data_IF_606067255327
#
_entry.id   IF_606067255327
#
_cell.length_a   1.000
_cell.length_b   1.000
_cell.length_c   1.000
_cell.angle_alpha   90.00
_cell.angle_beta   90.00
_cell.angle_gamma   90.00
#
_symmetry.space_group_name_H-M   'P 1'
#
loop_
_entity.id
_entity.type
_entity.pdbx_description
1 polymer ?
#
# COMPACT_ATOMS: atom_id res chain seq x y z
N UNK A 1 10.61 18.93 -4.32
CA UNK A 1 9.32 17.69 -4.91
C UNK A 1 8.20 18.47 -4.89
N UNK A 2 6.96 18.00 -5.18
CA UNK A 2 5.59 18.55 -4.38
C UNK A 2 5.22 17.28 -3.83
N UNK A 3 4.69 17.70 -2.56
CA UNK A 3 4.14 16.47 -1.71
C UNK A 3 2.77 17.04 -0.88
N UNK A 4 1.92 15.81 -0.75
CA UNK A 4 0.84 16.25 0.25
C UNK A 4 0.66 15.97 1.71
N UNK A 5 0.56 17.06 2.48
CA UNK A 5 0.71 17.10 4.02
C UNK A 5 -0.69 17.50 4.47
N UNK A 6 -0.83 16.76 5.25
CA UNK A 6 -2.04 17.17 6.17
C UNK A 6 -1.45 17.96 7.69
N UNK A 7 -2.07 19.10 8.08
CA UNK A 7 -2.21 19.91 8.94
C UNK A 7 -3.03 19.86 10.29
N UNK A 8 -3.93 19.04 9.88
CA UNK A 8 -5.25 18.95 10.70
C UNK A 8 -6.20 18.98 10.34
N UNK A 9 -7.26 18.20 10.97
CA UNK A 9 -9.00 17.94 10.28
C UNK A 9 -9.29 19.24 9.43
N UNK A 10 -9.58 18.33 8.06
CA UNK A 10 -9.80 18.96 6.92
C UNK A 10 -8.93 19.73 6.34
N UNK A 11 -7.67 20.07 6.65
CA UNK A 11 -6.80 20.88 6.26
C UNK A 11 -5.40 19.81 5.73
N UNK A 12 -5.58 19.57 3.84
CA UNK A 12 -4.82 19.02 3.29
C UNK A 12 -3.99 20.38 2.45
N UNK A 13 -2.99 19.50 1.96
CA UNK A 13 -1.87 20.79 1.06
C UNK A 13 -1.15 20.42 0.58
N UNK A 14 -1.27 20.62 -0.72
CA UNK A 14 0.31 20.22 -1.98
C UNK A 14 1.45 21.22 -1.51
N UNK A 15 2.70 20.67 -1.08
CA UNK A 15 3.69 21.70 -0.16
C UNK A 15 4.83 21.12 -1.49
N UNK A 16 6.07 22.22 -1.66
CA UNK A 16 7.26 22.17 -2.03
C UNK A 16 7.89 21.73 -0.91
N UNK A 17 8.48 20.26 -0.84
CA UNK A 17 8.80 19.52 0.22
C UNK A 17 10.98 19.04 -0.41
N UNK A 18 11.96 18.79 0.27
CA UNK A 18 13.00 18.59 -0.11
C UNK A 18 12.63 17.04 -0.39
N UNK A 19 13.54 16.72 -1.79
CA UNK A 19 13.78 15.54 -2.22
C UNK A 19 14.07 14.61 -1.33
N UNK A 20 13.58 13.20 -1.63
CA UNK A 20 14.16 12.36 -0.88
C UNK A 20 16.10 11.79 -1.15
N UNK A 21 16.51 11.23 -0.35
CA UNK A 21 17.84 11.10 -0.32
C UNK A 21 18.10 9.53 0.26
N UNK A 22 19.58 8.56 -0.39
CA UNK A 22 19.31 7.40 0.43
C UNK A 22 19.99 8.10 1.54
N UNK A 23 19.45 7.35 2.97
CA UNK A 23 20.33 7.53 4.23
C UNK A 23 20.81 6.71 4.63
N UNK A 24 20.50 5.10 3.97
CA UNK A 24 21.15 4.26 4.56
C UNK A 24 21.39 3.20 3.65
N UNK A 25 22.28 2.54 3.35
CA UNK A 25 22.64 1.36 2.47
C UNK A 25 21.70 0.59 1.99
N UNK A 26 20.39 0.44 2.71
CA UNK A 26 19.23 -0.45 2.43
C UNK A 26 17.95 0.23 1.51
N UNK A 27 18.68 1.62 1.48
CA UNK A 27 17.33 1.92 1.13
C UNK A 27 17.23 2.55 -0.23
N UNK A 28 15.76 2.94 -0.93
CA UNK A 28 15.87 3.03 -2.50
C UNK A 28 15.06 4.40 -2.46
N UNK A 29 15.51 5.60 -3.57
CA UNK A 29 14.35 6.09 -3.84
C UNK A 29 13.77 5.82 -4.93
N UNK A 30 12.12 5.82 -5.08
CA UNK A 30 11.07 5.71 -6.05
C UNK A 30 10.50 6.92 -6.32
N UNK A 31 10.64 7.30 -7.76
CA UNK A 31 9.46 8.37 -8.40
C UNK A 31 8.38 7.61 -8.82
N UNK A 32 7.22 8.18 -7.89
CA UNK A 32 6.11 7.69 -8.03
C UNK A 32 5.34 7.92 -9.25
N UNK A 33 4.52 6.98 -10.05
CA UNK A 33 3.86 7.07 -10.86
C UNK A 33 2.45 6.81 -10.90
N UNK A 34 2.21 6.26 -9.21
CA UNK A 34 0.38 6.19 -8.98
C UNK A 34 0.61 6.07 -7.49
N UNK A 35 -0.52 6.84 -6.88
CA UNK A 35 -0.75 6.20 -5.63
C UNK A 35 -1.99 6.23 -5.59
N UNK A 36 -2.82 6.11 -4.17
CA UNK A 36 -4.61 6.23 -3.80
C UNK A 36 -4.20 6.90 -2.19
N UNK A 37 -5.45 7.37 -1.94
CA UNK A 37 -6.23 7.44 -0.80
C UNK A 37 -6.78 6.24 -0.05
N UNK A 38 -6.18 5.84 0.94
CA UNK A 38 -6.77 4.53 1.64
C UNK A 38 -8.18 5.31 2.35
N UNK A 39 -9.08 4.35 2.67
CA UNK A 39 -9.74 4.53 3.57
C UNK A 39 -9.47 4.82 5.08
N UNK A 40 -7.88 4.67 5.71
CA UNK A 40 -7.20 4.82 6.67
C UNK A 40 -6.72 6.47 6.82
N UNK A 41 -6.62 6.72 6.14
CA UNK A 41 -6.33 8.48 5.75
C UNK A 41 -7.36 9.29 5.88
N UNK A 42 -8.71 9.02 5.67
CA UNK A 42 -9.63 9.46 6.52
C UNK A 42 -9.87 9.93 8.07
N UNK A 43 -8.69 8.76 8.69
CA UNK A 43 -9.04 9.17 10.52
C UNK A 43 -8.56 10.81 10.84
N UNK A 44 -6.80 10.59 10.10
CA UNK A 44 -6.53 12.03 10.70
C UNK A 44 -7.35 12.91 9.53
N UNK A 45 -7.90 12.80 8.63
CA UNK A 45 -8.25 13.96 7.55
C UNK A 45 -9.61 14.87 8.91
N UNK A 46 -10.40 13.21 9.65
CA UNK A 46 -11.57 14.01 10.32
C UNK A 46 -11.28 14.45 11.71
N UNK A 47 -10.27 14.29 12.61
CA UNK A 47 -10.13 13.93 13.64
C UNK A 47 -8.15 14.45 14.45
N UNK A 48 -7.29 14.21 13.14
CA UNK A 48 -6.21 15.04 13.74
C UNK A 48 -6.05 16.23 14.02
N UNK A 49 -5.11 16.50 15.35
CA UNK A 49 -4.60 17.83 15.93
C UNK A 49 -4.09 18.61 14.93
N UNK A 50 -3.97 19.94 15.34
CA UNK A 50 -3.63 20.76 14.23
C UNK A 50 -1.90 20.68 14.65
N UNK A 51 -1.26 20.32 13.64
CA UNK A 51 0.22 20.26 13.64
C UNK A 51 1.34 21.66 12.86
N UNK A 52 1.88 22.59 13.50
CA UNK A 52 2.71 23.74 12.59
C UNK A 52 3.44 23.58 11.32
N UNK A 53 3.66 21.72 11.75
CA UNK A 53 4.85 21.17 10.37
C UNK A 53 4.05 20.73 9.67
N UNK A 54 3.24 19.61 9.97
CA UNK A 54 2.39 19.13 9.43
C UNK A 54 2.92 17.27 8.85
N UNK A 55 2.05 16.84 8.72
CA UNK A 55 2.35 15.41 8.53
C UNK A 55 2.20 14.84 7.06
N UNK A 56 3.38 14.40 6.45
CA UNK A 56 3.58 13.56 5.13
C UNK A 56 2.52 12.43 4.97
N UNK A 57 1.60 12.50 3.84
CA UNK A 57 0.25 11.15 3.91
C UNK A 57 0.61 10.29 2.89
N UNK A 58 0.05 9.34 2.85
CA UNK A 58 -0.01 7.86 1.74
C UNK A 58 0.94 6.52 1.65
N UNK A 59 0.00 5.75 1.93
CA UNK A 59 1.13 4.04 2.49
C UNK A 59 0.70 3.31 1.34
N UNK A 60 -0.01 3.97 -0.14
CA UNK A 60 -0.29 2.84 -1.19
C UNK A 60 0.22 3.92 -2.20
N UNK A 61 1.49 3.09 -2.78
CA UNK A 61 1.79 3.87 -4.14
C UNK A 61 2.71 2.50 -5.12
N UNK A 62 2.94 2.75 -6.14
CA UNK A 62 3.66 2.25 -7.26
C UNK A 62 4.91 3.03 -7.99
N UNK A 63 6.09 2.81 -8.47
CA UNK A 63 6.74 3.72 -8.89
C UNK A 63 7.86 2.92 -9.64
N UNK A 64 8.62 4.12 -10.42
CA UNK A 64 10.31 3.27 -10.68
C UNK A 64 11.19 3.98 -10.11
N UNK A 65 11.99 2.91 -9.72
CA UNK A 65 13.41 3.09 -8.80
C UNK A 65 14.02 4.10 -9.92
N UNK A 66 14.44 5.13 -9.10
CA UNK A 66 15.64 6.18 -9.57
C UNK A 66 17.17 5.84 -8.68
N UNK A 67 16.55 5.41 -7.72
CA UNK A 67 18.28 4.97 -7.11
C UNK A 67 18.03 4.29 -6.27
N UNK A 68 19.42 3.67 -5.76
CA UNK A 68 19.23 2.28 -4.68
C UNK A 68 20.35 2.76 -3.43
N UNK A 69 20.38 2.47 -2.13
CA UNK A 69 21.63 2.43 -1.74
C UNK A 69 22.62 1.01 -2.36
N UNK A 70 24.34 1.55 -1.66
CA UNK A 70 25.36 -0.03 -1.71
C UNK A 70 24.78 -1.18 -1.41
N UNK A 71 23.57 -1.44 -0.57
CA UNK A 71 23.76 -3.34 0.11
C UNK A 71 22.30 -3.66 -0.66
N UNK A 72 21.36 -2.98 -1.84
CA UNK A 72 20.63 -3.46 -2.55
C UNK A 72 20.83 -4.17 -3.47
N UNK A 73 20.51 -5.15 -3.64
CA UNK A 73 20.92 -6.27 -4.19
C UNK A 73 19.96 -6.77 -4.91
N UNK A 74 18.55 -7.06 -4.89
CA UNK A 74 17.46 -7.55 -5.79
C UNK A 74 16.70 -6.38 -6.29
N UNK A 75 16.77 -4.88 -6.00
CA UNK A 75 16.10 -4.00 -6.62
C UNK A 75 17.11 -3.24 -8.11
N UNK A 76 16.38 -3.24 -8.44
CA UNK A 76 17.72 -2.03 -9.59
C UNK A 76 16.85 -1.01 -9.93
N UNK A 77 17.42 0.33 -10.71
CA UNK A 77 17.30 1.09 -10.91
C UNK A 77 16.47 1.32 -12.09
N UNK A 78 15.05 2.08 -12.61
CA UNK A 78 14.27 1.82 -13.75
C UNK A 78 13.49 0.52 -13.50
N UNK A 79 13.31 -0.52 -12.59
CA UNK A 79 12.06 -1.37 -12.53
C UNK A 79 11.23 -0.48 -11.79
N UNK A 80 10.13 -1.07 -12.49
CA UNK A 80 8.51 -0.63 -11.46
C UNK A 80 8.53 -1.07 -10.54
N UNK A 81 7.70 -0.67 -9.64
CA UNK A 81 8.19 -1.51 -8.48
C UNK A 81 6.46 -1.03 -7.66
N UNK A 82 6.10 -2.30 -6.83
CA UNK A 82 4.77 -1.49 -5.93
C UNK A 82 5.12 -1.74 -4.76
N UNK A 83 5.18 -0.91 -3.63
CA UNK A 83 5.16 -0.45 -2.48
C UNK A 83 4.65 -0.78 -1.32
N UNK A 84 4.60 -2.16 -0.45
CA UNK A 84 3.14 -2.80 0.46
C UNK A 84 3.44 -1.40 1.19
N UNK A 85 2.08 -0.97 2.48
CA UNK A 85 2.00 -0.32 3.11
C UNK A 85 3.09 -0.25 4.31
N UNK A 86 3.30 -1.05 4.34
CA UNK A 86 4.57 -1.49 5.56
C UNK A 86 5.70 -1.82 5.02
N UNK A 87 6.62 -1.15 5.46
CA UNK A 87 8.21 -1.71 5.09
C UNK A 87 8.99 -2.86 5.97
N UNK A 88 9.50 -3.88 5.57
CA UNK A 88 10.23 -4.78 6.15
C UNK A 88 11.47 -5.35 5.46
N UNK A 89 12.47 -6.22 6.57
CA UNK A 89 13.25 -6.36 6.51
C UNK A 89 13.99 -7.24 5.25
N UNK A 90 12.39 -8.73 5.16
CA UNK A 90 12.90 -9.63 4.78
C UNK A 90 13.09 -10.47 5.14
N UNK A 91 13.76 -10.66 6.29
CA UNK A 91 15.01 -11.23 6.75
C UNK A 91 14.48 -12.01 8.15
N UNK A 92 14.13 -11.21 9.25
CA UNK A 92 13.67 -11.24 10.44
C UNK A 92 12.67 -12.56 10.49
N UNK A 93 12.28 -13.56 11.37
CA UNK A 93 11.34 -14.51 11.67
C UNK A 93 10.23 -14.07 11.66
N UNK A 94 9.63 -13.06 11.95
CA UNK A 94 8.12 -13.14 11.18
C UNK A 94 8.05 -12.82 9.88
N UNK A 95 9.19 -12.00 8.93
CA UNK A 95 9.33 -11.67 7.67
C UNK A 95 8.88 -13.29 7.00
N UNK A 96 9.88 -14.26 7.74
CA UNK A 96 10.08 -15.76 7.16
C UNK A 96 8.86 -16.43 7.05
N UNK A 97 8.24 -16.39 8.06
CA UNK A 97 6.96 -16.45 7.97
C UNK A 97 5.76 -16.10 7.50
N UNK A 98 5.99 -15.34 6.79
CA UNK A 98 4.82 -14.04 5.66
C UNK A 98 4.09 -13.38 6.56
N UNK A 99 4.65 -12.89 7.86
CA UNK A 99 3.93 -11.78 8.76
C UNK A 99 5.08 -10.31 8.95
N UNK A 100 5.29 -9.63 7.28
CA UNK A 100 6.07 -9.15 7.23
C UNK A 100 5.44 -7.14 8.49
N UNK A 101 4.24 -7.27 8.38
CA UNK A 101 3.63 -6.04 8.96
C UNK A 101 4.07 -6.31 10.84
N UNK A 102 4.55 -7.62 10.99
CA UNK A 102 5.35 -7.72 12.24
C UNK A 102 7.10 -7.77 12.49
N UNK A 103 7.08 -7.10 11.36
CA UNK A 103 8.87 -7.10 10.77
C UNK A 103 9.65 -6.49 12.29
N UNK A 104 10.68 -6.89 13.24
CA UNK A 104 11.31 -6.36 14.06
C UNK A 104 12.29 -4.88 13.64
N UNK A 105 12.40 -4.77 12.50
CA UNK A 105 12.76 -3.97 11.53
C UNK A 105 12.23 -2.94 11.04
N UNK A 106 10.95 -3.78 10.96
CA UNK A 106 10.24 -2.53 9.90
C UNK A 106 9.24 -1.40 10.51
N UNK A 107 8.05 -0.98 9.73
CA UNK A 107 7.72 0.22 10.25
C UNK A 107 6.17 0.78 9.08
N UNK A 108 5.56 1.51 9.08
CA UNK A 108 4.36 2.49 8.14
C UNK A 108 4.89 3.54 8.21
N UNK A 109 4.40 3.40 6.95
CA UNK A 109 4.63 5.17 5.75
C UNK A 109 4.04 6.07 7.02
N UNK A 110 4.64 7.23 6.82
CA UNK A 110 4.72 8.77 7.79
C UNK A 110 4.81 8.38 9.52
N UNK A 111 5.85 7.26 9.95
CA UNK A 111 6.50 7.04 10.80
C UNK A 111 7.49 7.45 11.17
N UNK A 112 7.80 8.58 12.04
CA UNK A 112 9.38 9.19 12.12
C UNK A 112 9.89 9.70 10.55
N UNK A 113 10.92 9.50 10.49
CA UNK A 113 11.84 10.14 9.15
C UNK A 113 10.99 9.72 7.86
N UNK A 114 10.94 8.12 7.79
CA UNK A 114 10.02 7.84 6.80
C UNK A 114 8.58 8.52 6.45
N UNK A 115 8.46 9.12 5.21
CA UNK A 115 7.66 9.89 4.56
C UNK A 115 6.59 9.22 4.21
N UNK A 116 5.42 9.71 3.81
CA UNK A 116 4.05 9.42 3.16
C UNK A 116 4.17 9.08 1.16
N UNK A 117 3.53 8.06 1.13
CA UNK A 117 3.47 7.95 -0.34
C UNK A 117 2.79 8.38 -1.52
N UNK A 118 2.27 9.93 -1.14
CA UNK A 118 0.94 11.09 -1.59
C UNK A 118 2.36 11.96 -2.21
N UNK A 119 3.44 11.72 -2.77
CA UNK A 119 4.72 12.49 -3.30
C UNK A 119 5.01 12.33 -4.62
N UNK A 120 5.86 13.26 -5.10
CA UNK A 120 6.21 12.99 -7.07
C UNK A 120 7.68 11.48 -6.43
N UNK A 121 8.11 11.73 -4.99
CA UNK A 121 9.43 10.85 -5.05
C UNK A 121 9.37 10.20 -3.68
N UNK A 122 9.37 9.01 -3.01
CA UNK A 122 10.14 8.46 -1.73
C UNK A 122 11.32 7.68 -1.51
N UNK A 123 11.83 7.74 -0.44
CA UNK A 123 12.76 7.26 0.09
C UNK A 123 11.94 6.23 0.71
N UNK A 124 12.55 4.70 0.39
CA UNK A 124 11.98 3.33 1.05
C UNK A 124 12.71 2.85 1.57
N UNK A 125 12.75 2.48 2.88
CA UNK A 125 13.80 1.71 3.34
C UNK A 125 13.87 -0.08 3.41
N UNK A 126 14.70 -0.44 3.72
CA UNK A 126 14.92 -2.04 3.38
C UNK A 126 14.33 -2.37 2.05
N UNK A 127 15.03 -1.69 1.38
CA UNK A 127 14.40 -2.20 -0.25
C UNK A 127 13.96 -3.47 -0.65
N UNK A 128 15.19 -4.56 -0.71
CA UNK A 128 15.13 -6.02 -1.05
C UNK A 128 14.05 -6.73 -0.06
N UNK A 129 13.29 -6.06 0.98
CA UNK A 129 12.63 -6.47 1.92
C UNK A 129 11.69 -5.81 1.46
N UNK A 130 11.45 -4.66 1.11
CA UNK A 130 9.86 -3.78 0.78
C UNK A 130 9.34 -3.99 -0.41
N UNK A 131 10.20 -3.75 -1.23
CA UNK A 131 9.80 -3.49 -2.89
C UNK A 131 9.18 -4.70 -3.79
N UNK A 132 8.32 -4.75 -4.00
CA UNK A 132 8.03 -5.96 -4.92
C UNK A 132 8.01 -5.28 -6.30
N UNK A 133 9.08 -5.83 -7.71
CA UNK A 133 9.05 -5.26 -8.86
C UNK A 133 7.88 -6.58 -9.75
N UNK A 134 7.69 -5.67 -10.41
CA UNK A 134 6.66 -5.95 -11.79
C UNK A 134 6.88 -6.44 -13.02
N UNK A 135 6.79 -7.33 -13.61
CA UNK A 135 7.34 -7.64 -15.50
C UNK A 135 6.49 -6.49 -16.14
N UNK A 136 6.28 -5.12 -15.69
CA UNK A 136 5.66 -4.25 -16.96
C UNK A 136 6.24 -2.75 -16.78
N UNK A 137 5.73 -1.94 -17.84
CA UNK A 137 6.47 -0.67 -17.68
C UNK A 137 5.76 0.48 -16.93
N UNK A 138 5.53 1.40 -16.45
CA UNK A 138 4.96 2.50 -16.00
C UNK A 138 3.79 3.23 -16.94
N UNK A 139 4.19 2.94 -18.83
CA UNK A 139 2.58 2.92 -19.32
C UNK A 139 1.67 2.09 -19.21
N UNK A 140 1.88 0.75 -18.54
CA UNK A 140 0.99 -0.34 -18.50
C UNK A 140 -0.13 0.49 -17.89
N UNK A 141 -1.17 -0.10 -18.83
CA UNK A 141 -2.81 -0.08 -18.51
C UNK A 141 -3.44 -0.62 -17.22
N UNK A 142 -2.37 -1.87 -16.46
CA UNK A 142 -2.44 -2.77 -15.33
C UNK A 142 -2.20 -2.02 -14.47
N UNK A 143 -1.48 -0.68 -14.19
CA UNK A 143 -1.11 0.08 -13.35
C UNK A 143 -2.20 0.25 -11.90
N UNK A 144 -3.14 0.47 -12.23
CA UNK A 144 -4.78 0.67 -11.58
C UNK A 144 -4.83 -0.33 -10.53
N UNK A 145 -4.78 -1.55 -11.40
CA UNK A 145 -5.03 -2.75 -11.04
C UNK A 145 -3.74 -3.61 -9.90
N UNK A 146 -2.52 -2.97 -10.72
CA UNK A 146 -1.31 -3.04 -9.69
C UNK A 146 -0.94 -2.77 -8.41
N UNK A 147 -1.83 -1.25 -8.51
CA UNK A 147 -2.00 -0.12 -7.02
C UNK A 147 -2.69 -1.03 -5.70
N UNK A 148 -3.76 -1.81 -6.87
CA UNK A 148 -4.59 -2.54 -5.20
C UNK A 148 -3.53 -3.01 -4.63
N UNK A 149 -2.72 -3.76 -5.14
CA UNK A 149 -1.52 -4.75 -4.39
C UNK A 149 -0.64 -4.49 -3.45
N UNK A 150 -0.46 -3.02 -3.29
CA UNK A 150 0.18 -2.36 -2.05
C UNK A 150 -0.78 -2.31 -1.09
N UNK A 151 -2.10 -2.59 -0.95
CA UNK A 151 -2.68 -2.74 0.22
C UNK A 151 -3.94 -3.27 0.25
N UNK A 152 -4.81 -2.80 -0.56
CA UNK A 152 -6.05 -3.25 -0.19
C UNK A 152 -6.74 -5.03 -0.72
N UNK A 153 -5.94 -4.90 -1.60
CA UNK A 153 -6.05 -6.52 -2.33
C UNK A 153 -5.61 -7.68 -1.48
N UNK A 154 -4.06 -7.30 -1.01
CA UNK A 154 -3.35 -8.25 0.18
C UNK A 154 -4.31 -8.29 1.37
N UNK A 155 -5.08 -7.00 1.85
CA UNK A 155 -5.58 -7.31 3.23
C UNK A 155 -6.93 -7.88 2.86
N UNK A 156 -7.45 -7.79 1.51
CA UNK A 156 -8.95 -8.95 1.35
C UNK A 156 -8.17 -9.98 1.19
N UNK A 157 -7.10 -10.32 0.26
CA UNK A 157 -7.23 -11.62 0.47
C UNK A 157 -6.34 -12.67 1.63
N UNK A 158 -5.76 -11.38 2.69
CA UNK A 158 -5.51 -12.10 4.21
C UNK A 158 -6.49 -12.32 4.67
N UNK A 159 -7.57 -11.56 4.60
CA UNK A 159 -9.02 -11.46 5.31
C UNK A 159 -9.45 -13.04 5.02
N UNK A 160 -9.74 -13.23 3.62
CA UNK A 160 -10.50 -14.70 3.00
C UNK A 160 -9.85 -16.25 3.55
N UNK A 161 -8.36 -15.85 3.30
CA UNK A 161 -6.86 -16.87 3.75
C UNK A 161 -7.39 -17.40 5.44
N UNK A 162 -7.39 -16.03 5.96
CA UNK A 162 -7.88 -16.41 7.47
C UNK A 162 -9.50 -16.99 8.10
N UNK A 163 -10.10 -16.23 7.33
CA UNK A 163 -11.81 -17.02 7.24
C UNK A 163 -11.52 -18.80 6.61
N UNK A 164 -10.34 -19.29 5.70
CA UNK A 164 -10.37 -20.83 5.92
C UNK A 164 -11.30 -20.74 4.26
N UNK A 165 -11.62 -19.66 3.74
CA UNK A 165 -12.18 -19.68 2.63
C UNK A 165 -11.40 -21.00 1.86
N UNK A 166 -12.00 -22.14 0.80
CA UNK A 166 -12.03 -22.91 0.36
C UNK A 166 -13.28 -23.39 -0.51
N UNK A 167 -12.91 -24.30 -1.27
CA UNK A 167 -14.11 -24.97 -2.61
C UNK A 167 -15.26 -24.99 -1.35
N UNK A 168 -16.35 -25.26 -1.58
CA UNK A 168 -17.57 -25.67 -0.63
C UNK A 168 -17.64 -24.61 0.74
N UNK A 169 -16.98 -23.51 0.64
CA UNK A 169 -17.40 -22.48 1.51
C UNK A 169 -18.44 -21.40 1.15
N UNK A 170 -19.64 -21.06 2.10
CA UNK A 170 -19.79 -20.00 2.07
C UNK A 170 -19.78 -19.16 2.94
N UNK A 171 -19.47 -18.15 2.45
CA UNK A 171 -18.76 -16.83 2.89
C UNK A 171 -19.52 -15.86 3.08
N UNK A 172 -19.79 -14.71 4.14
CA UNK A 172 -20.21 -13.65 3.77
C UNK A 172 -19.51 -11.95 4.20
N UNK A 173 -19.11 -11.07 3.21
CA UNK A 173 -18.17 -10.27 3.28
C UNK A 173 -18.99 -9.03 3.48
N UNK A 174 -18.90 -8.41 4.70
CA UNK A 174 -19.21 -7.34 5.18
C UNK A 174 -18.60 -5.83 5.08
N UNK A 175 -19.13 -4.98 4.34
CA UNK A 175 -18.66 -3.91 3.42
C UNK A 175 -18.15 -3.36 1.93
N UNK A 176 -18.67 -2.94 1.53
CA UNK A 176 -18.62 -2.23 0.16
C UNK A 176 -17.84 -1.69 -0.67
N UNK A 177 -16.98 -1.41 0.75
CA UNK A 177 -15.44 -0.87 0.24
C UNK A 177 -13.98 -1.35 -0.35
N UNK A 178 -13.56 -0.88 -1.20
CA UNK A 178 -12.27 -1.39 -1.77
C UNK A 178 -11.66 -2.77 -1.08
N UNK A 179 -11.42 -2.72 0.20
CA UNK A 179 -11.15 -3.88 1.18
C UNK A 179 -12.41 -4.45 0.77
N UNK A 180 -13.76 -4.53 0.99
CA UNK A 180 -14.57 -5.66 0.97
C UNK A 180 -14.43 -6.11 -0.33
N UNK A 181 -14.84 -5.47 -1.57
CA UNK A 181 -14.66 -5.91 -3.05
C UNK A 181 -13.56 -6.79 -3.33
N UNK A 182 -12.38 -6.38 -2.96
CA UNK A 182 -11.39 -7.46 -2.87
C UNK A 182 -11.17 -8.70 -2.08
N UNK A 183 -11.88 -8.83 -0.89
CA UNK A 183 -12.31 -10.08 -0.48
C UNK A 183 -12.87 -10.72 -0.94
N UNK A 184 -14.08 -10.19 -1.50
CA UNK A 184 -14.69 -10.87 -2.43
C UNK A 184 -13.92 -11.23 -3.73
N UNK A 185 -13.32 -10.45 -4.74
CA UNK A 185 -12.67 -11.36 -5.64
C UNK A 185 -11.65 -12.12 -4.98
N UNK A 186 -11.20 -12.12 -3.68
CA UNK A 186 -10.22 -13.25 -3.15
C UNK A 186 -10.96 -14.19 -2.56
N UNK A 187 -11.87 -14.42 -2.23
CA UNK A 187 -12.90 -15.23 -1.76
C UNK A 187 -13.29 -16.58 -3.18
N UNK A 188 -13.64 -15.40 -4.24
CA UNK A 188 -13.98 -16.11 -5.75
C UNK A 188 -13.02 -16.67 -6.46
N UNK A 189 -11.46 -16.25 -6.10
CA UNK A 189 -10.29 -16.87 -6.56
C UNK A 189 -9.78 -18.17 -5.90
N UNK A 190 -10.08 -18.14 -4.12
CA UNK A 190 -10.11 -19.07 -3.46
C UNK A 190 -10.57 -20.86 -3.56
N UNK A 191 -12.19 -20.18 -4.33
CA UNK A 191 -12.78 -21.24 -4.81
C UNK A 191 -14.07 -21.44 -3.66
N UNK A 192 -14.30 -20.20 -3.07
CA UNK A 192 -15.86 -20.01 -2.53
C UNK A 192 -16.92 -20.83 -3.36
N UNK A 193 -17.76 -21.69 -3.06
CA UNK A 193 -19.14 -21.57 -4.05
C UNK A 193 -19.98 -20.84 -3.83
N UNK A 194 -20.16 -20.79 -2.52
CA UNK A 194 -21.28 -19.10 -2.66
C UNK A 194 -20.98 -17.75 -1.41
N UNK A 195 -20.50 -16.43 -1.92
CA UNK A 195 -20.29 -15.51 -1.67
C UNK A 195 -21.46 -14.52 -0.86
N UNK A 196 -21.67 -14.12 -0.07
CA UNK A 196 -23.04 -13.08 0.32
C UNK A 196 -21.96 -11.87 0.07
N UNK A 197 -22.18 -10.32 -0.66
CA UNK A 197 -21.88 -9.03 -0.16
C UNK A 197 -22.96 -8.56 0.73
N UNK A 198 -22.30 -7.46 1.63
CA UNK A 198 -22.96 -6.82 2.25
C UNK A 198 -22.75 -5.71 2.26
N UNK A 199 -23.77 -4.38 1.90
CA UNK A 199 -22.97 -3.55 1.87
C UNK A 199 -24.73 -2.18 1.94
N UNK A 200 -23.71 -1.01 1.70
CA UNK A 200 -25.27 -0.29 2.35
C UNK A 200 -25.32 0.72 0.54
N UNK A 201 -24.37 0.45 0.00
CA UNK A 201 -24.31 1.15 -1.73
C UNK A 201 -24.40 0.70 -2.96
N UNK A 202 -25.77 0.94 -3.33
CA UNK A 202 -26.19 -0.43 -4.43
C UNK A 202 -25.18 -0.38 -5.87
N UNK A 203 -24.42 1.00 -6.13
CA UNK A 203 -23.63 0.96 -7.14
C UNK A 203 -22.16 0.17 -6.50
N UNK A 204 -22.09 -0.03 -5.54
CA UNK A 204 -20.12 -0.82 -4.77
C UNK A 204 -20.74 -2.28 -4.76
N UNK A 205 -22.20 -2.78 -4.19
CA UNK A 205 -22.27 -4.01 -4.19
C UNK A 205 -23.37 -4.26 -5.42
N UNK A 206 -23.26 -3.68 -6.40
CA UNK A 206 -23.48 -4.51 -7.75
C UNK A 206 -22.48 -4.80 -8.78
N UNK A 207 -21.25 -4.04 -8.29
CA UNK A 207 -19.71 -4.10 -8.66
C UNK A 207 -19.23 -5.59 -8.34
N UNK A 208 -19.87 -5.92 -6.94
CA UNK A 208 -19.40 -6.81 -6.30
C UNK A 208 -19.70 -8.20 -6.80
N UNK A 209 -20.63 -7.94 -8.20
CA UNK A 209 -21.82 -8.97 -8.30
C UNK A 209 -20.86 -9.57 -9.88
N UNK A 210 -20.19 -9.07 -10.66
CA UNK A 210 -19.47 -8.61 -11.99
C UNK A 210 -18.01 -9.81 -11.35
#
# INVERSE_FOLDING_TARGET
>A
MRATYIYGAGDIRVIDAPDPTITTPTDAIVRVVRSCICGSDLHPYHSMPVTPEGNSIGHEFLGVVEDVGSDVTTITRGQLVIAPFAWSDGTCEFCREGLQTSCRRGGFWNAGDVKGGQAEAVRVPLADGTLVPVPVDENSALLPALLTLSDVYGTGYHAAVKGRVSPRTTGTVIGDGAVGLLAVLSAKRLGAEQIILMGRHKTRTDLGRD
#
